data_IF_077558539264
#
_entry.id   IF_077558539264
#
_cell.length_a   1.000
_cell.length_b   1.000
_cell.length_c   1.000
_cell.angle_alpha   90.00
_cell.angle_beta   90.00
_cell.angle_gamma   90.00
#
_symmetry.space_group_name_H-M   'P 1'
#
loop_
_entity.id
_entity.type
_entity.pdbx_description
1 polymer ?
#
# COMPACT_ATOMS: atom_id res chain seq x y z
N UNK A 1 1.82 -27.59 1.54
CA UNK A 1 2.84 -28.76 1.27
C UNK A 1 2.21 -29.67 1.94
N UNK A 2 1.74 -30.81 1.85
CA UNK A 2 0.68 -31.65 2.47
C UNK A 2 1.69 -33.05 2.61
N UNK A 3 2.07 -33.06 3.85
CA UNK A 3 3.25 -33.93 4.32
C UNK A 3 2.97 -35.55 5.12
N UNK A 4 3.09 -35.97 4.02
CA UNK A 4 2.35 -37.92 3.80
C UNK A 4 3.64 -38.44 4.12
N UNK A 5 3.17 -39.54 4.48
CA UNK A 5 4.31 -40.86 4.55
C UNK A 5 3.84 -41.87 4.10
N UNK A 6 4.32 -42.70 3.54
CA UNK A 6 4.47 -43.88 2.76
C UNK A 6 3.14 -45.11 3.41
N UNK A 7 2.45 -45.44 2.99
CA UNK A 7 1.41 -46.40 3.47
C UNK A 7 -0.10 -45.53 3.60
N UNK A 8 -0.30 -43.91 3.70
CA UNK A 8 -1.51 -43.17 4.19
C UNK A 8 -2.24 -43.36 3.27
N UNK A 9 -3.48 -43.10 3.77
CA UNK A 9 -4.39 -43.16 3.17
C UNK A 9 -5.26 -41.67 2.79
N UNK A 10 -5.34 -41.69 2.05
CA UNK A 10 -5.93 -40.10 1.60
C UNK A 10 -7.09 -40.11 1.15
N UNK A 11 -8.17 -39.44 1.83
CA UNK A 11 -9.73 -38.99 0.91
C UNK A 11 -9.96 -38.29 -0.02
N UNK A 12 -10.15 -38.83 -0.96
CA UNK A 12 -10.60 -37.75 -2.39
C UNK A 12 -11.71 -37.91 -2.25
N UNK A 13 -12.66 -36.46 -2.73
CA UNK A 13 -14.15 -35.91 -2.49
C UNK A 13 -14.15 -35.15 -4.19
N UNK A 14 -15.09 -35.62 -4.44
CA UNK A 14 -15.58 -34.63 -5.49
C UNK A 14 -16.18 -33.08 -5.07
N UNK A 15 -15.72 -32.14 -5.45
CA UNK A 15 -16.31 -30.38 -4.71
C UNK A 15 -16.14 -29.80 -5.73
N UNK A 16 -17.17 -28.96 -6.46
CA UNK A 16 -17.60 -27.91 -6.93
C UNK A 16 -16.71 -26.64 -5.53
N UNK A 17 -15.76 -25.66 -6.29
CA UNK A 17 -15.62 -24.69 -6.02
C UNK A 17 -16.14 -23.44 -7.09
N UNK A 18 -16.16 -22.80 -6.04
CA UNK A 18 -16.68 -20.97 -6.35
C UNK A 18 -15.62 -20.55 -6.97
N UNK A 19 -15.86 -19.71 -8.11
CA UNK A 19 -14.84 -18.66 -8.47
C UNK A 19 -14.32 -17.62 -6.96
N UNK A 20 -13.12 -17.48 -7.41
CA UNK A 20 -12.52 -16.32 -6.77
C UNK A 20 -12.93 -14.87 -7.21
N UNK A 21 -13.11 -14.04 -6.00
CA UNK A 21 -13.10 -12.62 -6.44
C UNK A 21 -12.20 -11.75 -6.06
N UNK A 22 -11.23 -12.25 -5.03
CA UNK A 22 -10.38 -11.20 -4.48
C UNK A 22 -9.45 -12.28 -3.85
N UNK A 23 -7.91 -12.19 -3.54
CA UNK A 23 -7.09 -13.10 -3.34
C UNK A 23 -5.52 -12.15 -2.98
N UNK A 24 -5.62 -12.36 -0.98
CA UNK A 24 -4.87 -11.54 -0.73
C UNK A 24 -3.29 -12.66 -0.60
N UNK A 25 -2.17 -12.27 -1.53
CA UNK A 25 -1.17 -13.01 -1.18
C UNK A 25 0.34 -12.05 -0.94
N UNK A 26 0.84 -13.12 0.55
CA UNK A 26 1.76 -12.45 0.89
C UNK A 26 3.20 -12.95 0.40
N UNK A 27 4.31 -12.85 -0.15
CA UNK A 27 5.33 -12.59 -0.82
C UNK A 27 6.50 -12.79 0.43
N UNK A 28 7.50 -13.99 0.29
CA UNK A 28 8.01 -14.86 1.35
C UNK A 28 9.61 -13.75 1.35
N UNK A 29 10.26 -13.90 -0.23
CA UNK A 29 11.00 -12.70 -0.17
C UNK A 29 11.09 -11.18 -0.60
N UNK A 30 12.17 -10.16 -0.06
CA UNK A 30 12.00 -8.94 -0.50
C UNK A 30 12.21 -8.97 -2.00
N UNK A 31 12.98 -9.59 -2.79
CA UNK A 31 12.78 -9.39 -3.61
C UNK A 31 11.84 -9.36 -4.61
N UNK A 32 10.92 -9.88 -3.90
CA UNK A 32 9.64 -9.39 -5.03
C UNK A 32 9.06 -7.90 -5.43
N UNK A 33 9.72 -7.40 -4.19
CA UNK A 33 9.53 -5.70 -4.29
C UNK A 33 10.64 -5.44 -4.99
N UNK A 34 11.77 -5.49 -5.90
CA UNK A 34 12.59 -5.34 -7.34
C UNK A 34 11.91 -5.96 -8.29
N UNK A 35 10.44 -6.41 -8.18
CA UNK A 35 10.08 -6.66 -9.33
C UNK A 35 9.30 -5.42 -10.04
N UNK A 36 9.59 -4.89 -11.32
CA UNK A 36 8.97 -4.06 -12.19
C UNK A 36 7.41 -3.79 -12.29
N UNK A 37 6.67 -5.20 -12.35
CA UNK A 37 5.08 -5.02 -12.56
C UNK A 37 5.16 -6.53 -12.06
N UNK A 38 4.84 -6.71 -10.72
CA UNK A 38 4.52 -7.58 -9.71
C UNK A 38 3.41 -8.55 -10.09
N UNK A 39 2.24 -7.55 -10.40
CA UNK A 39 0.99 -8.12 -10.99
C UNK A 39 0.78 -8.79 -12.24
N UNK A 40 1.56 -8.43 -13.01
CA UNK A 40 1.37 -8.77 -14.28
C UNK A 40 2.39 -9.95 -14.24
N UNK A 41 3.47 -10.25 -13.89
CA UNK A 41 4.13 -11.68 -13.39
C UNK A 41 3.23 -12.44 -12.82
N UNK A 42 2.62 -12.14 -11.77
CA UNK A 42 1.48 -12.76 -10.90
C UNK A 42 0.46 -13.41 -11.60
N UNK A 43 -0.22 -12.46 -12.43
CA UNK A 43 -1.01 -12.98 -13.26
C UNK A 43 -1.15 -13.78 -14.20
N UNK A 44 0.04 -13.46 -14.96
CA UNK A 44 0.69 -14.79 -16.13
C UNK A 44 1.04 -16.30 -15.65
N UNK A 45 1.48 -16.41 -14.20
CA UNK A 45 1.81 -17.33 -13.33
C UNK A 45 0.04 -18.21 -12.31
N UNK A 46 -0.07 -16.97 -12.16
CA UNK A 46 -1.82 -17.90 -12.24
C UNK A 46 -2.65 -18.60 -12.72
N UNK A 47 -2.54 -18.29 -13.95
CA UNK A 47 -3.15 -18.56 -15.48
C UNK A 47 -3.02 -20.40 -15.21
N UNK A 48 -1.52 -20.41 -14.70
CA UNK A 48 -0.97 -21.80 -14.74
C UNK A 48 -1.67 -22.74 -13.71
N UNK A 49 -2.36 -21.96 -12.65
CA UNK A 49 -3.10 -22.56 -11.68
C UNK A 49 -4.48 -22.77 -11.77
N UNK A 50 -4.99 -24.08 -10.99
CA UNK A 50 -6.52 -24.14 -11.58
C UNK A 50 -7.31 -23.63 -9.74
N UNK A 51 -6.93 -23.54 -8.85
CA UNK A 51 -7.39 -23.85 -7.72
C UNK A 51 -6.52 -23.35 -6.56
N UNK A 52 -6.85 -22.69 -5.56
CA UNK A 52 -6.14 -22.07 -4.59
C UNK A 52 -6.95 -22.31 -3.37
N UNK A 53 -6.25 -23.11 -1.91
CA UNK A 53 -6.33 -22.74 -0.73
C UNK A 53 -5.73 -21.74 0.06
N UNK A 54 -6.52 -21.17 0.77
CA UNK A 54 -5.89 -20.43 2.13
C UNK A 54 -5.13 -21.32 2.84
N UNK A 55 -4.23 -20.22 3.04
CA UNK A 55 -2.78 -20.51 3.76
C UNK A 55 -1.61 -21.62 2.66
N UNK A 56 -2.28 -21.68 1.45
CA UNK A 56 -1.33 -22.45 0.76
C UNK A 56 0.14 -21.69 0.40
N UNK A 57 1.56 -22.27 -0.06
CA UNK A 57 2.39 -21.58 -0.71
C UNK A 57 2.71 -21.94 -1.88
N UNK A 58 2.83 -20.89 -3.12
CA UNK A 58 3.05 -21.57 -4.30
C UNK A 58 5.16 -21.16 -4.90
N UNK A 59 4.98 -21.87 -5.56
CA UNK A 59 6.56 -20.97 -6.28
C UNK A 59 6.44 -20.62 -7.53
N UNK A 60 6.93 -19.79 -8.55
CA UNK A 60 7.18 -19.66 -9.44
C UNK A 60 8.32 -19.20 -10.15
N UNK A 61 9.32 -19.24 -11.45
CA UNK A 61 10.10 -18.92 -12.02
C UNK A 61 9.82 -17.62 -12.71
N UNK A 62 10.88 -16.69 -12.50
CA UNK A 62 10.61 -15.12 -13.40
C UNK A 62 12.15 -14.87 -13.13
N UNK A 63 12.39 -14.44 -14.73
CA UNK A 63 13.69 -13.75 -14.45
C UNK A 63 15.04 -15.21 -13.95
N UNK A 64 14.48 -16.10 -14.23
CA UNK A 64 15.76 -17.15 -13.70
C UNK A 64 16.30 -17.40 -12.45
N UNK A 65 15.14 -16.50 -11.85
CA UNK A 65 14.73 -16.75 -10.07
C UNK A 65 13.47 -17.28 -9.56
N UNK A 66 13.62 -18.01 -8.44
CA UNK A 66 12.46 -18.61 -7.76
C UNK A 66 11.76 -17.57 -7.18
N UNK A 67 10.47 -17.18 -6.49
CA UNK A 67 9.57 -16.33 -5.77
C UNK A 67 8.69 -17.34 -5.76
N UNK A 68 8.72 -17.47 -4.04
CA UNK A 68 7.59 -17.92 -3.33
C UNK A 68 6.36 -17.07 -2.85
N UNK A 69 5.50 -17.37 -2.58
CA UNK A 69 4.20 -16.51 -2.41
C UNK A 69 3.26 -17.65 -1.61
N UNK A 70 3.01 -17.08 -0.75
CA UNK A 70 1.47 -17.34 0.43
C UNK A 70 0.50 -16.34 -0.06
N UNK A 71 -1.00 -17.56 -0.01
CA UNK A 71 -1.95 -17.10 -0.29
C UNK A 71 -2.60 -16.65 1.61
N UNK A 72 -2.88 -15.78 1.68
CA UNK A 72 -3.50 -15.38 3.09
C UNK A 72 -4.80 -14.81 3.16
N UNK A 73 -5.22 -14.53 2.19
CA UNK A 73 -6.85 -14.66 2.17
C UNK A 73 -7.55 -14.92 1.03
N UNK A 74 -8.32 -15.51 0.43
CA UNK A 74 -9.37 -15.78 -0.07
C UNK A 74 -11.04 -15.57 -0.18
N UNK A 75 -11.57 -15.16 -0.80
CA UNK A 75 -12.94 -14.84 -1.36
C UNK A 75 -13.82 -15.10 -2.90
N UNK A 76 -14.67 -15.71 -2.65
CA UNK A 76 -16.03 -16.33 -1.41
C UNK A 76 -15.29 -17.01 -0.34
N UNK A 77 -14.43 -17.71 -0.96
CA UNK A 77 -14.65 -19.09 0.24
C UNK A 77 -12.86 -19.37 0.40
N UNK A 78 -12.72 -20.40 1.33
CA UNK A 78 -10.85 -20.72 1.82
C UNK A 78 -10.62 -21.59 0.39
N UNK A 79 -11.28 -21.90 -0.31
CA UNK A 79 -10.51 -22.81 -1.26
C UNK A 79 -11.56 -22.61 -2.46
N UNK A 80 -10.42 -21.85 -3.74
CA UNK A 80 -11.44 -21.00 -4.66
C UNK A 80 -10.93 -21.54 -6.00
N UNK A 81 -11.65 -21.22 -7.46
CA UNK A 81 -11.09 -21.64 -8.62
C UNK A 81 -10.44 -19.99 -8.83
N UNK A 82 -9.38 -20.69 -10.00
CA UNK A 82 -8.67 -19.35 -10.14
C UNK A 82 -8.76 -19.05 -11.51
N UNK A 83 -8.91 -20.64 -12.53
CA UNK A 83 -8.84 -20.48 -13.53
C UNK A 83 -10.21 -19.45 -14.17
N UNK A 84 -9.43 -18.59 -15.13
CA UNK A 84 -10.02 -18.01 -16.09
C UNK A 84 -11.26 -16.76 -14.99
N UNK A 85 -10.81 -16.26 -14.31
CA UNK A 85 -11.37 -15.31 -13.33
C UNK A 85 -10.70 -14.30 -13.23
N UNK A 86 -11.55 -13.16 -13.83
CA UNK A 86 -10.90 -11.55 -12.77
C UNK A 86 -10.64 -11.84 -11.36
N UNK A 87 -9.43 -11.64 -10.72
CA UNK A 87 -9.31 -11.83 -9.82
C UNK A 87 -9.01 -10.25 -9.25
N UNK A 88 -9.67 -10.00 -8.01
CA UNK A 88 -8.65 -8.92 -7.35
C UNK A 88 -7.60 -9.22 -6.76
N UNK A 89 -6.43 -8.47 -7.05
CA UNK A 89 -5.66 -9.30 -5.82
C UNK A 89 -4.38 -8.05 -5.04
N UNK A 90 -4.26 -8.32 -3.92
CA UNK A 90 -3.99 -7.48 -2.97
C UNK A 90 -2.77 -8.50 -2.57
N UNK A 91 -1.77 -7.15 -2.25
CA UNK A 91 -0.18 -7.53 -1.85
C UNK A 91 -0.30 -7.40 -0.11
N UNK A 92 0.35 -8.49 0.40
CA UNK A 92 1.36 -7.60 1.36
C UNK A 92 2.61 -7.55 2.20
N UNK A 93 2.55 -6.92 3.21
CA UNK A 93 4.19 -7.08 3.29
C UNK A 93 5.08 -8.82 3.78
N UNK A 94 6.58 -8.72 2.80
CA UNK A 94 6.82 -9.43 2.56
C UNK A 94 7.16 -10.43 4.87
N UNK A 95 6.96 -11.98 4.64
CA UNK A 95 7.72 -11.99 6.06
C UNK A 95 8.42 -11.55 6.60
N UNK A 96 9.78 -11.04 5.66
CA UNK A 96 10.84 -11.10 5.98
C UNK A 96 11.51 -9.72 6.17
N UNK A 97 10.58 -8.86 6.13
CA UNK A 97 10.90 -7.36 6.70
C UNK A 97 11.13 -6.87 7.47
N UNK A 98 12.60 -6.60 7.64
CA UNK A 98 13.05 -6.24 8.63
C UNK A 98 12.81 -4.33 8.42
N UNK A 99 11.92 -3.77 8.97
CA UNK A 99 12.42 -2.48 9.02
C UNK A 99 13.80 -1.94 8.92
N UNK A 100 14.42 -1.67 8.49
CA UNK A 100 15.51 -0.86 8.68
C UNK A 100 15.26 0.08 9.76
N UNK A 101 16.10 -0.19 10.95
CA UNK A 101 15.86 0.72 12.27
C UNK A 101 15.97 2.09 11.55
N UNK A 102 14.91 3.20 11.98
CA UNK A 102 15.08 4.29 11.85
C UNK A 102 16.16 4.60 12.36
N UNK A 103 17.51 5.11 12.40
CA UNK A 103 18.45 5.51 13.13
C UNK A 103 17.84 7.11 13.67
N UNK A 104 17.12 7.12 14.67
CA UNK A 104 17.58 8.37 15.24
C UNK A 104 18.71 8.59 15.47
N UNK A 105 18.71 8.95 14.28
CA UNK A 105 19.96 10.15 13.99
C UNK A 105 19.04 11.40 14.17
N UNK A 106 19.24 11.71 15.18
CA UNK A 106 18.87 13.11 15.94
C UNK A 106 19.56 13.37 14.95
N UNK A 107 19.18 14.62 14.01
CA UNK A 107 19.88 15.15 13.90
C UNK A 107 21.03 16.22 14.77
N UNK A 108 21.84 16.51 14.60
CA UNK A 108 22.64 17.38 15.93
C UNK A 108 21.75 18.77 15.81
N UNK A 109 21.51 19.06 16.69
CA UNK A 109 20.54 20.16 16.73
C UNK A 109 21.65 21.13 16.53
N UNK A 110 20.91 22.19 15.31
CA UNK A 110 21.27 23.11 14.61
C UNK A 110 22.46 23.88 16.04
N UNK A 111 23.73 24.47 15.97
CA UNK A 111 23.56 25.08 17.20
C UNK A 111 22.91 26.44 16.99
N UNK A 112 22.05 26.90 18.20
CA UNK A 112 21.48 28.08 18.43
C UNK A 112 21.76 29.33 17.65
N UNK A 113 22.11 29.72 16.77
CA UNK A 113 22.44 31.21 16.10
C UNK A 113 22.45 31.79 17.09
N UNK A 114 22.85 32.93 17.97
CA UNK A 114 22.95 33.88 18.73
C UNK A 114 21.72 34.98 18.75
N UNK A 115 20.98 35.24 19.07
CA UNK A 115 19.78 35.78 19.11
C UNK A 115 20.55 37.25 18.75
N UNK A 116 20.62 37.98 17.05
CA UNK A 116 20.10 39.19 16.86
C UNK A 116 19.07 39.81 17.60
N UNK A 117 19.49 39.79 19.06
CA UNK A 117 18.62 41.14 19.34
C UNK A 117 19.60 42.18 19.04
N UNK A 118 19.06 43.44 18.60
CA UNK A 118 19.77 45.11 18.33
C UNK A 118 20.03 44.99 16.94
N UNK A 119 19.78 45.15 15.93
CA UNK A 119 19.51 46.48 15.57
C UNK A 119 17.55 46.04 14.97
N UNK A 120 16.82 46.89 15.38
CA UNK A 120 15.45 46.80 14.71
C UNK A 120 15.92 48.49 14.58
N UNK A 121 16.53 48.72 13.47
CA UNK A 121 16.55 50.48 12.78
C UNK A 121 15.31 50.27 11.98
N UNK A 122 14.45 50.43 12.40
CA UNK A 122 13.22 51.46 11.26
C UNK A 122 13.46 52.20 10.27
N UNK A 123 14.31 51.50 8.80
CA UNK A 123 14.10 52.47 7.74
C UNK A 123 12.71 52.23 6.90
N UNK A 124 11.88 53.27 7.60
CA UNK A 124 10.55 53.57 7.02
C UNK A 124 10.67 53.94 5.46
N UNK A 125 11.35 53.30 4.42
CA UNK A 125 11.12 53.56 3.48
C UNK A 125 9.91 54.32 2.68
N UNK A 126 10.24 56.30 2.67
CA UNK A 126 8.61 56.69 2.18
C UNK A 126 8.61 56.42 0.71
N UNK A 127 8.30 55.34 0.28
CA UNK A 127 7.51 55.46 -0.89
C UNK A 127 6.85 56.33 -1.52
N UNK A 128 7.27 57.49 -2.63
CA UNK A 128 6.46 58.11 -3.45
C UNK A 128 5.76 57.46 -4.36
N UNK A 129 4.81 57.06 -4.29
CA UNK A 129 3.85 56.67 -5.34
C UNK A 129 3.61 57.72 -6.93
N UNK A 130 4.29 57.89 -7.64
CA UNK A 130 3.60 58.18 -8.51
C UNK A 130 2.75 57.40 -10.04
N UNK A 131 1.47 57.77 -10.12
CA UNK A 131 0.79 57.22 -11.26
C UNK A 131 0.02 56.39 -10.75
N UNK A 132 -1.67 56.97 -11.16
CA UNK A 132 -3.11 56.14 -10.54
C UNK A 132 -3.04 54.76 -11.14
N UNK A 133 -3.43 53.72 -10.73
CA UNK A 133 -5.31 53.68 -10.44
C UNK A 133 -5.83 52.76 -9.65
N UNK A 134 -7.28 53.25 -8.84
CA UNK A 134 -7.85 53.09 -8.42
C UNK A 134 -8.42 51.72 -8.55
N UNK A 135 -8.92 50.82 -8.10
CA UNK A 135 -10.03 50.04 -7.68
C UNK A 135 -9.66 49.59 -6.26
N UNK A 136 -11.30 49.63 -5.75
CA UNK A 136 -11.98 49.23 -4.11
C UNK A 136 -11.69 48.22 -3.40
N UNK A 137 -11.81 48.50 -2.23
CA UNK A 137 -11.37 47.20 -1.38
C UNK A 137 -13.08 46.59 -1.12
N UNK A 138 -12.36 44.96 -1.14
CA UNK A 138 -13.27 44.80 0.08
C UNK A 138 -13.35 43.52 1.05
N UNK A 139 -13.28 43.92 2.02
CA UNK A 139 -12.73 42.70 3.09
C UNK A 139 -14.11 41.71 3.14
N UNK A 140 -13.98 40.31 2.98
CA UNK A 140 -15.06 39.36 3.38
C UNK A 140 -14.50 38.77 4.64
N UNK A 141 -13.91 38.00 6.14
CA UNK A 141 -13.97 37.38 7.12
C UNK A 141 -14.85 36.37 6.77
N UNK A 142 -14.85 35.17 6.57
CA UNK A 142 -16.01 33.92 7.12
C UNK A 142 -15.55 32.93 7.78
N UNK A 143 -15.42 32.55 8.96
CA UNK A 143 -15.30 31.47 9.92
C UNK A 143 -16.08 30.04 9.37
N UNK A 144 -16.06 28.83 9.75
CA UNK A 144 -16.86 27.92 10.15
C UNK A 144 -17.99 27.45 9.19
N UNK A 145 -17.43 26.19 8.72
CA UNK A 145 -18.32 25.28 8.37
C UNK A 145 -18.95 24.58 9.82
N UNK A 146 -20.09 24.08 10.26
CA UNK A 146 -20.19 23.42 11.41
C UNK A 146 -21.39 22.56 10.80
N UNK A 147 -21.36 21.39 10.67
CA UNK A 147 -22.30 20.28 10.23
C UNK A 147 -23.79 20.48 11.15
N UNK A 148 -24.86 20.41 10.49
CA UNK A 148 -25.81 19.33 11.38
C UNK A 148 -26.74 19.25 9.97
N UNK A 149 -27.33 17.75 10.31
CA UNK A 149 -28.06 17.19 9.13
C UNK A 149 -29.60 17.13 10.14
N UNK A 150 -30.38 17.45 9.33
CA UNK A 150 -31.99 17.65 9.82
C UNK A 150 -32.68 15.88 8.99
N UNK A 151 -33.02 15.52 10.00
CA UNK A 151 -33.84 13.84 9.39
C UNK A 151 -35.75 14.66 9.62
N UNK A 152 -36.63 13.88 9.41
CA UNK A 152 -37.84 13.74 9.91
C UNK A 152 -38.96 15.41 8.61
N UNK A 153 -39.65 14.54 8.11
CA UNK A 153 -40.59 13.29 7.75
C UNK A 153 -40.56 12.65 6.38
#
# INVERSE_FOLDING_TARGET
MLNFSGGETIKISYVQLPKATYAKFKPQSVRFLDLTDPKVVLATELAKYVTFSQGDIFTFFYSEEEYAVEVTELKPAKACCVADCDLNVEFEAPTDYVEPVKINTEMPKAPELPLAKVILEKQFGHGNRLGGIKKSRERSKSSRKKSFTRNDC
#
